data_IF_709227873857
#
_entry.id   IF_709227873857
#
_cell.length_a   1.000
_cell.length_b   1.000
_cell.length_c   1.000
_cell.angle_alpha   90.00
_cell.angle_beta   90.00
_cell.angle_gamma   90.00
#
_symmetry.space_group_name_H-M   'P 1'
#
loop_
_entity.id
_entity.type
_entity.pdbx_description
1 polymer ?
#
# COMPACT_ATOMS: atom_id res chain seq x y z
N UNK A 1 30.61 11.15 0.83
CA UNK A 1 29.23 11.01 -0.11
C UNK A 1 28.80 9.53 -0.36
N UNK A 2 29.28 8.56 -0.73
CA UNK A 2 28.77 7.21 -0.58
C UNK A 2 28.19 6.84 0.42
N UNK A 3 28.58 7.42 1.65
CA UNK A 3 27.97 6.76 2.52
C UNK A 3 26.59 6.98 3.19
N UNK A 4 26.34 8.53 2.43
CA UNK A 4 25.42 9.16 2.64
C UNK A 4 23.65 8.27 1.58
N UNK A 5 24.41 8.32 0.15
CA UNK A 5 23.99 7.52 -0.37
C UNK A 5 22.96 6.19 -0.14
N UNK A 6 24.47 5.17 1.00
CA UNK A 6 23.77 4.13 1.25
C UNK A 6 23.00 4.33 2.44
N UNK A 7 23.10 5.25 3.68
CA UNK A 7 22.19 5.31 4.23
C UNK A 7 20.85 5.89 3.91
N UNK A 8 20.79 7.05 2.76
CA UNK A 8 19.51 7.07 1.77
C UNK A 8 18.76 6.03 1.29
N UNK A 9 19.51 4.90 0.04
CA UNK A 9 19.02 3.55 -0.26
C UNK A 9 18.20 2.62 0.98
N UNK A 10 19.11 2.69 2.32
CA UNK A 10 18.84 1.92 3.44
C UNK A 10 16.99 2.00 3.96
N UNK A 11 17.30 3.56 4.22
CA UNK A 11 15.62 4.18 4.80
C UNK A 11 14.50 3.82 3.98
N UNK A 12 14.96 4.53 2.35
CA UNK A 12 14.07 5.15 1.67
C UNK A 12 13.65 3.26 0.63
N UNK A 13 14.53 2.62 0.87
CA UNK A 13 14.07 0.68 0.70
C UNK A 13 13.55 0.60 1.95
N UNK A 14 13.43 0.27 3.05
CA UNK A 14 12.74 0.40 3.64
C UNK A 14 11.34 0.53 4.05
N UNK A 15 11.53 2.12 4.13
CA UNK A 15 10.35 2.79 3.88
C UNK A 15 8.78 2.29 2.66
N UNK A 16 9.81 1.92 1.24
CA UNK A 16 9.28 1.43 -0.12
C UNK A 16 8.51 -0.25 0.25
N UNK A 17 9.17 -0.69 1.02
CA UNK A 17 9.10 -1.98 1.89
C UNK A 17 7.95 -2.50 2.54
N UNK A 18 8.03 -1.69 3.94
CA UNK A 18 7.64 -2.02 5.00
C UNK A 18 6.49 -1.10 5.51
N UNK A 19 6.35 -0.23 4.65
CA UNK A 19 5.70 1.53 4.93
C UNK A 19 4.49 1.29 3.89
N UNK A 20 5.25 1.39 2.86
CA UNK A 20 4.38 2.19 1.86
C UNK A 20 2.79 1.33 1.31
N UNK A 21 3.18 -0.21 0.72
CA UNK A 21 1.73 -0.65 0.72
C UNK A 21 1.24 -0.88 1.84
N UNK A 22 1.59 -1.36 2.68
CA UNK A 22 0.55 -1.30 4.10
C UNK A 22 -0.25 -0.15 4.58
N UNK A 23 0.53 1.10 4.62
CA UNK A 23 -0.30 2.86 4.52
C UNK A 23 -1.18 3.06 3.38
N UNK A 24 -0.99 2.24 2.10
CA UNK A 24 -1.97 3.19 1.35
C UNK A 24 -3.31 2.06 1.22
N UNK A 25 -3.20 0.17 1.70
CA UNK A 25 -3.97 -0.34 1.98
C UNK A 25 -4.75 0.07 3.53
N UNK A 26 -3.64 0.59 4.31
CA UNK A 26 -4.80 0.98 5.75
C UNK A 26 -5.80 2.03 5.19
N UNK A 27 -5.92 2.74 4.36
CA UNK A 27 -7.14 3.78 3.70
C UNK A 27 -8.28 2.98 3.02
N UNK A 28 -7.41 1.51 2.48
CA UNK A 28 -8.57 0.76 1.95
C UNK A 28 -9.69 0.01 2.63
N UNK A 29 -8.82 -0.17 3.71
CA UNK A 29 -9.59 -0.62 5.03
C UNK A 29 -10.19 -0.43 6.22
N UNK A 30 -9.70 0.96 6.34
CA UNK A 30 -9.99 1.65 7.42
C UNK A 30 -10.37 3.14 7.10
N UNK A 31 -11.69 3.67 7.51
CA UNK A 31 -12.21 4.68 7.62
C UNK A 31 -11.13 5.66 8.42
N UNK A 32 -11.46 7.16 7.73
CA UNK A 32 -10.32 7.83 8.82
C UNK A 32 -11.14 8.24 10.43
N UNK A 33 -12.07 8.04 10.35
CA UNK A 33 -12.54 8.50 11.62
C UNK A 33 -12.45 7.30 12.73
N UNK A 34 -12.25 6.12 12.39
CA UNK A 34 -12.39 4.54 12.85
C UNK A 34 -11.06 4.50 13.76
N UNK A 35 -10.15 4.83 13.17
CA UNK A 35 -8.52 4.82 13.37
C UNK A 35 -7.58 5.91 13.73
N UNK A 36 -7.01 6.54 14.51
CA UNK A 36 -6.46 7.23 15.02
C UNK A 36 -4.72 7.23 14.07
N UNK A 37 -4.23 8.66 13.36
CA UNK A 37 -2.46 8.59 12.71
C UNK A 37 -1.69 7.58 13.67
N UNK A 38 -1.78 7.47 14.54
CA UNK A 38 -0.50 6.28 15.44
C UNK A 38 -0.88 4.75 15.37
N UNK A 39 -1.80 4.97 15.40
CA UNK A 39 -2.72 3.18 14.80
C UNK A 39 -2.79 2.82 13.28
N UNK A 40 -2.53 3.89 12.35
CA UNK A 40 -2.60 3.84 10.87
C UNK A 40 -1.23 3.48 10.60
N UNK A 41 -0.17 4.04 11.59
CA UNK A 41 1.02 3.98 11.40
C UNK A 41 1.33 2.64 12.20
N UNK A 42 0.84 2.07 13.00
CA UNK A 42 1.04 0.84 13.02
C UNK A 42 0.93 -0.15 12.65
N UNK A 43 -0.74 -0.09 11.97
CA UNK A 43 -1.20 -0.94 11.22
C UNK A 43 -0.54 -0.86 9.77
N UNK A 44 0.21 -0.21 9.30
CA UNK A 44 0.62 0.37 7.73
C UNK A 44 2.08 -1.35 8.06
N UNK A 45 2.70 -1.26 9.16
CA UNK A 45 4.32 -1.94 9.27
C UNK A 45 3.41 -3.39 9.10
N UNK A 46 2.27 -3.75 9.74
CA UNK A 46 1.76 -4.94 10.26
C UNK A 46 1.48 -5.09 8.96
N UNK A 47 0.60 -4.54 8.46
CA UNK A 47 -0.22 -4.57 6.68
C UNK A 47 0.65 -5.19 5.93
N UNK A 48 2.14 -4.34 5.62
CA UNK A 48 3.14 -4.32 4.83
C UNK A 48 3.85 -5.92 5.18
N UNK A 49 3.89 -6.29 6.51
CA UNK A 49 4.51 -7.42 6.94
C UNK A 49 3.65 -8.79 6.60
N UNK A 50 2.59 -8.44 6.21
CA UNK A 50 1.20 -9.20 5.79
C UNK A 50 1.87 -9.28 4.52
N UNK A 51 1.56 -8.18 3.74
CA UNK A 51 0.50 -8.82 2.15
C UNK A 51 2.02 -8.62 1.47
N UNK A 52 3.11 -8.02 1.70
CA UNK A 52 3.89 -7.89 0.47
C UNK A 52 4.92 -9.73 0.67
N UNK A 53 5.09 -10.26 1.90
CA UNK A 53 5.71 -11.74 1.36
C UNK A 53 4.78 -12.09 0.93
N UNK A 54 3.10 -12.67 1.74
CA UNK A 54 2.41 -13.02 1.22
C UNK A 54 2.16 -13.04 -0.30
N UNK A 55 1.70 -12.05 -1.04
CA UNK A 55 1.93 -11.71 -2.90
C UNK A 55 3.34 -12.29 -3.29
N UNK A 56 4.01 -11.80 -2.82
CA UNK A 56 5.44 -12.16 -3.37
C UNK A 56 5.48 -13.68 -3.27
N UNK A 57 5.59 -14.51 -2.06
CA UNK A 57 5.25 -15.89 -1.87
C UNK A 57 4.01 -16.91 -2.82
N UNK A 58 3.08 -16.20 -3.02
CA UNK A 58 2.29 -16.88 -4.00
C UNK A 58 2.56 -16.47 -5.87
N UNK A 59 3.11 -15.54 -5.66
CA UNK A 59 3.49 -15.55 -7.37
C UNK A 59 4.47 -15.93 -7.37
N UNK A 60 5.47 -16.35 -6.73
CA UNK A 60 6.57 -17.55 -7.17
C UNK A 60 5.75 -19.02 -6.86
N UNK A 61 4.71 -19.01 -5.82
CA UNK A 61 4.37 -20.82 -5.83
C UNK A 61 3.61 -20.84 -6.95
N UNK A 62 2.53 -20.10 -7.48
CA UNK A 62 1.81 -20.71 -8.25
C UNK A 62 2.38 -19.82 -10.28
N UNK A 63 2.98 -19.20 -9.86
CA UNK A 63 3.09 -18.63 -11.45
C UNK A 63 4.62 -18.75 -11.64
N UNK A 64 5.65 -19.47 -10.58
CA UNK A 64 7.02 -19.69 -10.64
C UNK A 64 7.96 -18.32 -10.82
N UNK A 65 7.08 -17.19 -10.47
CA UNK A 65 7.65 -15.93 -10.19
C UNK A 65 9.03 -15.92 -9.58
N UNK A 66 10.27 -15.27 -10.05
CA UNK A 66 11.40 -15.81 -9.59
C UNK A 66 11.57 -14.55 -8.07
N UNK A 67 12.33 -14.94 -7.17
CA UNK A 67 12.01 -13.82 -6.19
C UNK A 67 13.50 -12.88 -6.64
N UNK A 68 12.94 -11.80 -7.00
CA UNK A 68 14.40 -10.50 -6.67
C UNK A 68 13.42 -9.21 -6.95
N UNK A 69 14.99 -8.49 -7.09
CA UNK A 69 14.37 -7.10 -6.34
C UNK A 69 13.35 -6.48 -7.25
N UNK A 70 13.93 -6.73 -8.94
CA UNK A 70 12.87 -6.35 -9.37
C UNK A 70 11.10 -6.73 -9.33
N UNK A 71 10.76 -7.70 -8.97
CA UNK A 71 9.44 -8.42 -9.28
C UNK A 71 8.97 -8.36 -7.94
N UNK A 72 9.95 -8.33 -6.38
CA UNK A 72 8.89 -8.00 -5.66
C UNK A 72 9.28 -5.65 -5.93
N UNK A 73 9.78 -4.74 -6.20
CA UNK A 73 9.21 -3.96 -6.48
C UNK A 73 8.25 -3.67 -7.41
N UNK A 74 8.09 -4.29 -8.79
CA UNK A 74 6.89 -4.58 -9.20
C UNK A 74 5.76 -5.10 -8.50
N UNK A 75 5.33 -5.87 -7.32
CA UNK A 75 4.02 -6.18 -6.65
C UNK A 75 4.04 -5.52 -5.43
N UNK A 76 5.11 -4.54 -4.94
CA UNK A 76 4.69 -3.54 -4.25
C UNK A 76 4.05 -2.25 -4.82
N UNK A 77 4.59 -2.24 -6.14
CA UNK A 77 4.00 -0.92 -6.92
C UNK A 77 2.42 -1.34 -6.79
N UNK A 78 2.49 -2.39 -8.16
CA UNK A 78 0.92 -3.26 -8.01
C UNK A 78 0.45 -3.28 -6.84
N UNK A 79 0.42 -3.61 -5.21
CA UNK A 79 -0.31 -3.63 -4.06
C UNK A 79 -0.31 -2.40 -3.82
N UNK A 80 0.50 -0.80 -3.84
CA UNK A 80 -0.04 0.52 -3.69
C UNK A 80 -0.76 0.99 -5.29
N UNK A 81 -0.42 0.56 -5.75
CA UNK A 81 -1.28 1.32 -6.80
C UNK A 81 -2.81 0.96 -6.79
N UNK A 82 -2.79 -0.40 -6.93
CA UNK A 82 -4.40 -0.90 -6.49
C UNK A 82 -4.66 -0.38 -5.52
N UNK A 83 -4.41 -0.22 -4.19
CA UNK A 83 -4.88 0.70 -2.95
C UNK A 83 -5.12 1.93 -3.59
N UNK A 84 -4.55 2.48 -3.81
CA UNK A 84 -4.98 4.03 -4.47
C UNK A 84 -5.67 4.34 -5.16
N UNK A 85 -6.11 3.46 -6.27
CA UNK A 85 -7.57 3.13 -7.17
C UNK A 85 -8.59 3.27 -6.69
N UNK A 86 -8.37 2.06 -6.11
CA UNK A 86 -9.48 2.16 -4.91
C UNK A 86 -10.22 3.01 -4.37
N UNK A 87 -9.37 3.56 -3.25
CA UNK A 87 -9.61 4.83 -2.30
C UNK A 87 -9.82 6.02 -3.04
N UNK A 88 -9.16 6.16 -3.96
CA UNK A 88 -10.08 7.20 -5.43
C UNK A 88 -11.14 6.98 -6.01
N UNK A 89 -11.38 5.74 -6.49
CA UNK A 89 -13.02 5.35 -6.81
C UNK A 89 -14.10 5.74 -5.33
N UNK A 90 -13.74 4.88 -3.74
CA UNK A 90 -14.91 5.41 -2.91
C UNK A 90 -14.95 6.80 -3.18
N UNK A 91 -13.93 7.94 -3.11
CA UNK A 91 -14.44 8.85 -2.62
C UNK A 91 -15.11 10.02 -4.52
N UNK A 92 -15.13 9.36 -5.57
CA UNK A 92 -16.08 9.49 -6.46
C UNK A 92 -17.67 8.90 -6.58
N UNK A 93 -17.51 7.82 -6.10
CA UNK A 93 -18.98 6.98 -5.77
C UNK A 93 -19.94 7.96 -4.71
N UNK A 94 -19.29 8.16 -3.04
CA UNK A 94 -19.68 9.02 -2.44
C UNK A 94 -20.36 10.75 -2.18
N UNK A 95 -19.11 11.14 -3.34
CA UNK A 95 -19.95 12.46 -4.18
C UNK A 95 -20.97 12.42 -4.92
N UNK A 96 -21.50 11.40 -5.77
CA UNK A 96 -21.77 11.12 -6.91
C UNK A 96 -23.26 10.84 -6.27
N UNK A 97 -23.44 10.26 -5.30
CA UNK A 97 -24.60 9.53 -4.60
C UNK A 97 -25.54 11.10 -3.86
N UNK A 98 -24.06 11.53 -2.67
CA UNK A 98 -24.99 12.77 -2.13
C UNK A 98 -25.45 13.37 -3.37
N UNK A 99 -24.90 13.68 -4.40
CA UNK A 99 -25.68 14.96 -5.48
C UNK A 99 -26.81 14.82 -6.09
N UNK A 100 -27.26 13.12 -6.66
CA UNK A 100 -28.13 12.67 -6.69
C UNK A 100 -28.82 12.10 -5.88
N UNK A 101 -29.04 12.29 -4.43
CA UNK A 101 -29.71 12.69 -3.26
C UNK A 101 -30.52 14.18 -3.20
N UNK A 102 -29.69 15.09 -3.90
CA UNK A 102 -30.21 16.21 -3.97
C UNK A 102 -31.03 17.03 -4.97
N UNK A 103 -30.65 16.39 -5.98
CA UNK A 103 -31.26 16.98 -7.20
C UNK A 103 -32.61 15.85 -7.20
N UNK A 104 -33.79 16.32 -7.24
CA UNK A 104 -34.99 15.60 -7.80
C UNK A 104 -34.92 15.61 -9.48
#
# INVERSE_FOLDING_TARGET
MVEILDIIRMISGSVFVLFLPGFAWSFVFFKKDEIDWIERIALSFGLSIAFVPLAVFWLNYFLGVKINLLNVSIVILVLTGTAAAIYMRKGKYTLNDLYNIKTP
#
